data_IF_327785633709
#
_entry.id   IF_327785633709
#
_cell.length_a   1.000
_cell.length_b   1.000
_cell.length_c   1.000
_cell.angle_alpha   90.00
_cell.angle_beta   90.00
_cell.angle_gamma   90.00
#
_symmetry.space_group_name_H-M   'P 1'
#
loop_
_entity.id
_entity.type
_entity.pdbx_description
1 polymer ?
#
# COMPACT_ATOMS: atom_id res chain seq x y z
N UNK A 1 -1.61 -16.86 20.47
CA UNK A 1 -2.47 -16.47 19.34
C UNK A 1 -2.54 -17.90 18.15
N UNK A 2 -3.42 -18.77 18.40
CA UNK A 2 -3.38 -19.96 17.51
C UNK A 2 -4.33 -19.49 15.54
N UNK A 3 -3.36 -19.61 14.77
CA UNK A 3 -4.50 -19.51 13.16
C UNK A 3 -5.35 -20.52 13.19
N UNK A 4 -6.27 -20.14 12.62
CA UNK A 4 -7.39 -20.87 12.44
C UNK A 4 -7.66 -20.56 10.91
N UNK A 5 -9.03 -21.08 10.69
CA UNK A 5 -9.68 -21.05 8.92
C UNK A 5 -8.75 -19.77 8.31
N UNK A 6 -8.40 -19.96 7.14
CA UNK A 6 -8.52 -19.33 5.89
C UNK A 6 -9.86 -18.53 5.75
N UNK A 7 -9.78 -17.32 5.93
CA UNK A 7 -11.13 -16.80 5.69
C UNK A 7 -11.13 -15.95 4.23
N UNK A 8 -10.19 -15.67 3.77
CA UNK A 8 -9.88 -14.93 2.53
C UNK A 8 -8.58 -15.05 1.60
N UNK A 9 -8.48 -15.20 0.69
CA UNK A 9 -6.96 -15.40 -0.30
C UNK A 9 -7.47 -14.22 -1.75
N UNK A 10 -6.00 -13.54 -1.51
CA UNK A 10 -6.22 -12.28 -2.31
C UNK A 10 -5.00 -12.71 -3.53
N UNK A 11 -4.75 -11.69 -4.06
CA UNK A 11 -3.41 -11.78 -4.98
C UNK A 11 -2.31 -12.08 -4.79
N UNK A 12 -1.52 -11.47 -3.51
CA UNK A 12 -0.60 -11.02 -2.72
C UNK A 12 -0.63 -12.06 -1.46
N UNK A 13 -1.53 -11.93 -0.89
CA UNK A 13 -1.44 -12.59 0.62
C UNK A 13 -3.03 -13.40 0.63
N UNK A 14 -3.04 -14.14 2.29
CA UNK A 14 -3.88 -14.64 2.34
C UNK A 14 -4.32 -14.42 4.20
N UNK A 15 -5.20 -14.62 4.10
CA UNK A 15 -6.17 -13.58 5.32
C UNK A 15 -6.77 -15.02 6.29
N UNK A 16 -6.46 -15.34 7.89
CA UNK A 16 -6.76 -16.36 8.40
C UNK A 16 -7.10 -15.56 9.83
N UNK A 17 -8.27 -16.12 10.07
CA UNK A 17 -9.16 -15.84 11.36
C UNK A 17 -7.82 -16.45 12.65
N UNK A 18 -8.06 -16.22 13.73
CA UNK A 18 -7.36 -16.34 15.34
C UNK A 18 -8.59 -17.11 16.41
N UNK A 19 -7.95 -17.62 17.26
CA UNK A 19 -8.85 -17.75 18.73
C UNK A 19 -9.50 -16.48 19.17
N UNK A 20 -9.03 -14.92 18.65
CA UNK A 20 -9.24 -13.63 18.94
C UNK A 20 -9.96 -13.03 17.73
N UNK A 21 -11.42 -12.97 18.05
CA UNK A 21 -12.68 -12.73 17.15
C UNK A 21 -11.97 -10.85 16.50
N UNK A 22 -11.74 -10.65 17.44
CA UNK A 22 -10.43 -8.83 16.47
C UNK A 22 -9.64 -8.73 15.75
N UNK A 23 -8.80 -9.96 15.76
CA UNK A 23 -7.24 -9.88 15.56
C UNK A 23 -7.66 -10.94 14.25
N UNK A 24 -6.77 -11.04 13.13
CA UNK A 24 -6.34 -11.66 11.91
C UNK A 24 -5.07 -11.95 11.49
N UNK A 25 -4.78 -12.80 10.83
CA UNK A 25 -3.38 -13.23 10.68
C UNK A 25 -3.17 -13.42 8.82
N UNK A 26 -2.36 -12.01 8.77
CA UNK A 26 -1.90 -11.66 7.35
C UNK A 26 -0.96 -12.53 6.68
N UNK A 27 -0.87 -13.65 5.74
CA UNK A 27 0.21 -14.61 5.69
C UNK A 27 0.65 -13.85 3.71
N UNK A 28 1.61 -13.28 3.60
CA UNK A 28 2.07 -12.23 2.72
C UNK A 28 3.26 -13.43 1.48
N UNK A 29 2.41 -13.37 0.08
CA UNK A 29 2.61 -14.63 -1.12
C UNK A 29 3.92 -13.99 -2.23
N UNK A 30 4.68 -15.18 -2.16
CA UNK A 30 5.11 -14.38 -3.83
C UNK A 30 5.05 -14.44 -4.73
N UNK A 31 3.79 -14.43 -4.68
CA UNK A 31 2.64 -14.36 -6.54
C UNK A 31 2.68 -12.66 -6.47
N UNK A 32 3.09 -12.60 -7.69
CA UNK A 32 3.12 -10.87 -8.74
C UNK A 32 1.84 -10.88 -9.58
N UNK A 33 0.89 -10.15 -9.35
CA UNK A 33 -0.11 -9.80 -10.58
C UNK A 33 0.06 -8.10 -11.05
N UNK A 34 -0.12 -7.89 -12.63
CA UNK A 34 -0.06 -6.94 -12.80
C UNK A 34 -1.33 -7.02 -14.06
N UNK A 35 -1.87 -5.56 -14.22
CA UNK A 35 -2.48 -5.17 -15.28
C UNK A 35 -4.42 -5.94 -14.62
N UNK A 36 -4.42 -5.52 -13.60
CA UNK A 36 -5.66 -6.41 -13.34
C UNK A 36 -5.64 -8.34 -13.66
N UNK A 37 -4.53 -8.72 -13.37
CA UNK A 37 -4.09 -9.76 -13.24
C UNK A 37 -3.75 -10.43 -14.54
N UNK A 38 -3.69 -9.94 -15.58
CA UNK A 38 -3.46 -9.76 -16.84
C UNK A 38 -2.42 -10.52 -17.01
N UNK A 39 -1.15 -10.15 -16.32
CA UNK A 39 0.29 -10.21 -15.50
C UNK A 39 -0.03 -11.20 -14.63
N UNK A 40 0.44 -12.28 -14.77
CA UNK A 40 1.15 -13.27 -13.74
C UNK A 40 2.45 -13.33 -13.53
N UNK A 41 2.81 -13.68 -12.39
CA UNK A 41 4.47 -14.46 -12.23
C UNK A 41 4.43 -14.48 -10.67
N UNK A 42 5.97 -14.70 -10.27
CA UNK A 42 6.50 -15.45 -8.65
C UNK A 42 7.63 -14.23 -8.81
N UNK A 43 7.55 -13.71 -7.82
CA UNK A 43 8.88 -12.88 -7.51
C UNK A 43 9.42 -13.01 -5.84
N UNK A 44 10.67 -13.71 -6.26
CA UNK A 44 11.19 -15.04 -4.98
C UNK A 44 11.39 -14.06 -3.78
N UNK A 45 11.84 -14.04 -2.48
CA UNK A 45 11.37 -13.26 -1.55
C UNK A 45 10.47 -12.09 -1.29
N UNK A 46 9.66 -11.84 -2.54
CA UNK A 46 8.58 -10.70 -2.09
C UNK A 46 7.82 -10.64 -0.99
N UNK A 47 6.99 -11.73 -0.88
CA UNK A 47 6.31 -12.05 0.63
C UNK A 47 6.83 -11.81 1.91
N UNK A 48 7.97 -12.09 1.74
CA UNK A 48 9.09 -11.79 2.99
C UNK A 48 9.65 -10.18 3.22
N UNK A 49 9.93 -9.63 2.15
CA UNK A 49 10.49 -8.18 1.68
C UNK A 49 9.19 -7.01 1.97
N UNK A 50 7.59 -7.61 1.63
CA UNK A 50 6.31 -7.00 1.67
C UNK A 50 5.56 -6.78 3.10
N UNK A 51 5.89 -7.92 3.60
CA UNK A 51 5.76 -8.35 5.19
C UNK A 51 6.65 -7.06 6.09
N UNK A 52 7.60 -7.57 5.93
CA UNK A 52 8.52 -6.57 6.99
C UNK A 52 8.18 -5.15 6.33
N UNK A 53 9.09 -4.84 5.79
CA UNK A 53 8.58 -3.39 4.97
C UNK A 53 7.27 -2.75 5.73
N UNK A 54 5.88 -3.64 5.33
CA UNK A 54 4.56 -2.60 5.87
C UNK A 54 4.52 -2.67 7.09
N UNK A 55 5.39 -3.73 8.35
CA UNK A 55 5.53 -3.93 9.05
C UNK A 55 6.09 -2.66 9.58
N UNK A 56 7.46 -2.58 9.75
CA UNK A 56 8.26 -1.44 9.81
C UNK A 56 7.48 0.13 9.38
N UNK A 57 6.85 0.28 7.96
CA UNK A 57 6.28 1.58 8.05
C UNK A 57 5.21 1.61 8.21
N UNK A 58 4.32 0.62 8.95
CA UNK A 58 3.33 1.00 9.61
C UNK A 58 3.50 1.08 11.18
N UNK A 59 4.56 0.74 12.20
CA UNK A 59 5.16 0.93 12.96
C UNK A 59 5.70 2.44 13.31
N UNK A 60 6.47 3.24 12.01
CA UNK A 60 6.92 4.33 12.22
C UNK A 60 5.65 5.39 11.93
N UNK A 61 4.72 5.35 11.12
CA UNK A 61 3.49 5.99 11.12
C UNK A 61 2.34 6.00 12.53
N UNK A 62 2.55 4.52 13.35
CA UNK A 62 1.91 4.72 14.94
C UNK A 62 2.42 5.28 15.34
N UNK A 63 3.79 5.70 15.63
CA UNK A 63 4.87 6.28 16.11
C UNK A 63 4.62 7.76 16.17
N UNK A 64 4.03 8.21 15.06
CA UNK A 64 3.79 9.60 14.59
C UNK A 64 2.21 9.84 15.00
N UNK A 65 1.25 9.23 15.15
CA UNK A 65 0.15 9.37 15.23
C UNK A 65 -0.88 9.36 14.37
N UNK A 66 -0.59 8.04 13.37
CA UNK A 66 -1.31 7.53 12.48
C UNK A 66 -1.98 6.35 12.92
N UNK A 67 -3.24 5.70 13.06
CA UNK A 67 -3.20 4.85 13.28
C UNK A 67 -3.69 3.44 12.12
N UNK A 68 -3.13 2.64 12.62
CA UNK A 68 -3.48 1.02 11.80
C UNK A 68 -3.33 0.05 12.21
N UNK A 69 -4.15 -0.87 11.20
CA UNK A 69 -4.22 -2.07 11.77
C UNK A 69 -3.15 -3.10 12.54
N UNK A 70 -2.09 -2.61 12.41
CA UNK A 70 -0.27 -3.66 12.70
C UNK A 70 -1.24 -3.97 14.32
N UNK A 71 -0.46 -4.67 14.44
CA UNK A 71 -0.14 -5.63 15.41
C UNK A 71 1.08 -6.03 16.44
N UNK A 72 1.60 -6.93 15.41
CA UNK A 72 2.56 -7.47 15.95
C UNK A 72 3.02 -8.58 14.72
N UNK A 73 3.83 -8.62 14.22
CA UNK A 73 4.53 -9.55 13.46
C UNK A 73 5.06 -10.68 14.29
N UNK A 74 4.50 -11.55 13.46
CA UNK A 74 4.92 -13.13 14.02
C UNK A 74 5.42 -14.04 13.75
N UNK A 75 6.49 -13.54 12.05
CA UNK A 75 7.50 -14.47 11.71
C UNK A 75 7.37 -13.45 10.44
N UNK A 76 8.97 -13.85 9.72
CA UNK A 76 9.31 -13.03 8.39
C UNK A 76 8.13 -12.97 7.26
N UNK A 77 7.01 -13.90 7.17
CA UNK A 77 5.91 -14.13 6.42
C UNK A 77 4.56 -13.47 6.73
N UNK A 78 4.36 -13.16 7.85
CA UNK A 78 2.65 -13.28 9.01
C UNK A 78 3.14 -12.07 9.59
N UNK A 79 1.62 -11.74 9.74
CA UNK A 79 1.61 -10.43 10.73
C UNK A 79 0.35 -10.45 11.36
N UNK A 80 0.07 -10.21 12.62
CA UNK A 80 -1.02 -9.96 13.47
C UNK A 80 -1.55 -8.93 13.09
N UNK A 81 -2.88 -8.51 12.78
CA UNK A 81 -3.45 -7.41 12.25
C UNK A 81 -4.47 -7.42 13.31
N UNK A 82 -5.34 -5.81 13.44
CA UNK A 82 -6.70 -6.06 14.17
C UNK A 82 -7.74 -6.13 12.82
N UNK A 83 -8.74 -6.68 13.52
CA UNK A 83 -9.84 -6.98 12.14
C UNK A 83 -10.64 -5.96 11.68
N UNK A 84 -10.65 -5.22 10.44
CA UNK A 84 -10.85 -4.30 10.32
C UNK A 84 -12.18 -4.55 8.71
N UNK A 85 -13.53 -3.83 8.63
CA UNK A 85 -14.02 -4.13 7.73
C UNK A 85 -13.47 -3.01 6.99
N UNK A 86 -12.62 -3.42 5.39
CA UNK A 86 -12.33 -2.53 4.82
C UNK A 86 -13.27 -1.63 3.75
N UNK A 87 -13.12 -0.28 3.99
CA UNK A 87 -13.53 0.79 2.88
C UNK A 87 -13.18 0.36 1.76
N UNK A 88 -14.08 0.20 0.91
CA UNK A 88 -14.08 0.10 -0.69
C UNK A 88 -13.34 0.86 -1.11
N UNK A 89 -12.14 1.48 -1.31
CA UNK A 89 -11.45 2.27 -1.86
C UNK A 89 -10.05 2.09 -1.95
N UNK A 90 -9.37 2.44 -3.45
CA UNK A 90 -8.28 2.55 -3.61
C UNK A 90 -7.78 4.33 -2.73
N UNK A 91 -6.79 4.24 -2.00
CA UNK A 91 -5.88 5.89 -2.31
C UNK A 91 -5.43 5.72 -2.32
N UNK A 92 -4.89 7.20 -3.54
CA UNK A 92 -3.76 7.23 -4.07
C UNK A 92 -3.03 8.75 -3.75
N UNK A 93 -2.25 8.66 -3.49
CA UNK A 93 -1.49 9.98 -3.00
C UNK A 93 -0.25 9.70 -4.42
N UNK A 94 0.40 11.04 -5.38
CA UNK A 94 1.20 11.17 -5.66
C UNK A 94 1.79 12.80 -5.82
N UNK A 95 3.10 12.36 -5.83
CA UNK A 95 4.09 13.84 -5.58
C UNK A 95 4.60 13.80 -6.58
N UNK A 96 4.37 12.90 -7.86
CA UNK A 96 5.31 13.04 -9.18
C UNK A 96 4.21 12.45 -10.36
N UNK A 97 4.20 12.68 -11.47
CA UNK A 97 4.12 11.57 -12.65
C UNK A 97 4.31 10.46 -12.81
N UNK A 98 3.23 9.58 -12.56
CA UNK A 98 3.74 8.22 -13.21
C UNK A 98 2.52 7.21 -13.45
N UNK A 99 2.85 6.35 -14.19
CA UNK A 99 1.41 5.13 -14.60
C UNK A 99 0.31 5.21 -15.04
N UNK A 100 -0.83 5.24 -14.20
CA UNK A 100 -2.11 5.78 -14.79
C UNK A 100 -2.31 7.13 -14.78
N UNK A 101 -2.01 8.06 -14.06
CA UNK A 101 -1.77 9.59 -14.18
C UNK A 101 -1.35 10.00 -15.41
N UNK A 102 0.05 9.69 -15.56
CA UNK A 102 0.36 9.79 -16.64
C UNK A 102 -0.04 9.77 -18.12
N UNK A 103 -0.46 8.48 -17.90
CA UNK A 103 -1.18 7.70 -19.11
C UNK A 103 -2.96 8.67 -19.06
N UNK A 104 -3.66 8.64 -18.34
CA UNK A 104 -5.16 8.97 -18.23
C UNK A 104 -5.03 11.08 -18.94
N UNK A 105 -3.50 11.28 -18.24
CA UNK A 105 -3.86 12.54 -18.36
C UNK A 105 -2.82 13.50 -19.20
N UNK A 106 -2.19 12.64 -19.65
CA UNK A 106 -1.09 13.13 -20.75
C UNK A 106 0.06 13.83 -20.42
N UNK A 107 0.34 14.07 -18.50
CA UNK A 107 1.37 14.38 -18.47
C UNK A 107 2.87 13.67 -18.46
N UNK A 108 3.89 14.13 -18.63
CA UNK A 108 5.08 13.53 -18.81
C UNK A 108 5.56 12.88 -17.56
N UNK A 109 5.50 11.31 -17.36
CA UNK A 109 6.20 10.58 -16.16
C UNK A 109 7.66 11.12 -15.85
N UNK A 110 7.51 11.35 -14.87
CA UNK A 110 8.81 12.23 -13.69
C UNK A 110 8.50 14.05 -13.92
N UNK A 111 7.46 14.16 -13.92
CA UNK A 111 7.07 15.34 -13.78
C UNK A 111 6.26 15.72 -12.15
N UNK A 112 7.64 16.57 -11.30
CA UNK A 112 6.45 16.84 -10.27
C UNK A 112 5.95 17.39 -9.78
N UNK A 113 5.52 17.27 -8.97
CA UNK A 113 4.08 18.65 -8.45
C UNK A 113 4.27 19.47 -7.28
N UNK A 114 3.65 20.58 -7.67
CA UNK A 114 4.03 21.62 -6.45
C UNK A 114 3.32 21.46 -5.30
N UNK A 115 2.42 20.58 -5.34
CA UNK A 115 1.53 19.95 -4.55
C UNK A 115 0.83 18.46 -4.75
N UNK A 116 1.07 17.66 -3.77
CA UNK A 116 1.04 15.80 -3.77
C UNK A 116 -1.07 16.10 -4.30
N UNK A 117 -1.15 15.24 -5.05
CA UNK A 117 -2.51 15.25 -5.40
C UNK A 117 -3.05 13.59 -4.73
N UNK A 118 -4.30 13.68 -4.53
CA UNK A 118 -5.20 12.46 -3.92
C UNK A 118 -5.99 11.98 -4.93
N UNK A 119 -6.06 10.62 -5.15
CA UNK A 119 -7.09 9.68 -5.76
C UNK A 119 -7.88 8.98 -4.79
N UNK A 120 -8.85 8.68 -5.49
CA UNK A 120 -10.32 7.90 -5.32
C UNK A 120 -10.34 6.81 -5.89
N UNK A 121 -9.91 5.78 -5.75
CA UNK A 121 -11.02 4.32 -6.93
C UNK A 121 -12.00 3.93 -6.21
N UNK A 122 -12.75 3.14 -7.21
CA UNK A 122 -13.55 2.38 -6.47
C UNK A 122 -12.78 0.78 -6.49
N UNK A 123 -12.66 0.42 -4.85
CA UNK A 123 -12.16 -1.04 -5.37
C UNK A 123 -13.11 -2.30 -5.82
N UNK A 124 -13.09 -2.58 -7.15
CA UNK A 124 -14.46 -3.22 -7.46
C UNK A 124 -13.15 -3.65 -8.84
N UNK A 125 -12.23 -5.08 -8.25
CA UNK A 125 -11.76 -5.79 -10.06
C UNK A 125 -12.44 -6.12 -11.00
N UNK A 126 -13.98 -5.86 -10.79
CA UNK A 126 -14.94 -6.55 -12.13
C UNK A 126 -15.02 -5.02 -12.97
N UNK A 127 -15.04 -4.25 -12.00
CA UNK A 127 -15.59 -2.47 -12.76
C UNK A 127 -14.11 -2.28 -13.42
N UNK A 128 -12.86 -2.66 -13.10
CA UNK A 128 -11.72 -2.37 -12.97
C UNK A 128 -11.22 -1.01 -12.33
N UNK A 129 -11.19 -0.97 -11.08
CA UNK A 129 -11.00 0.06 -10.23
C UNK A 129 -11.33 1.63 -10.62
N UNK A 130 -12.57 2.08 -11.09
CA UNK A 130 -13.04 3.00 -11.74
C UNK A 130 -12.07 4.29 -10.94
N UNK A 131 -12.05 5.56 -11.04
CA UNK A 131 -11.71 6.70 -10.19
C UNK A 131 -13.10 7.05 -9.54
N UNK A 132 -12.64 7.54 -8.53
CA UNK A 132 -14.34 8.56 -8.19
C UNK A 132 -13.73 9.18 -7.25
N UNK A 133 -14.84 10.43 -7.41
CA UNK A 133 -14.41 11.73 -6.83
C UNK A 133 -15.27 11.97 -5.39
N UNK A 134 -14.97 12.82 -4.09
CA UNK A 134 -16.38 12.62 -3.15
C UNK A 134 -17.56 11.98 -3.49
N UNK A 135 -18.33 12.97 -3.97
CA UNK A 135 -19.66 13.09 -4.72
C UNK A 135 -20.09 11.76 -5.03
N UNK A 136 -19.23 10.74 -5.77
CA UNK A 136 -19.14 9.71 -6.54
C UNK A 136 -19.32 8.41 -5.17
N UNK A 137 -18.41 8.72 -4.09
CA UNK A 137 -18.31 7.96 -3.19
C UNK A 137 -19.37 7.72 -2.40
N UNK A 138 -20.07 9.35 -2.27
CA UNK A 138 -21.06 9.49 -1.72
C UNK A 138 -22.42 8.74 -2.19
N UNK A 139 -22.24 9.32 -3.10
CA UNK A 139 -24.00 8.49 -3.91
C UNK A 139 -23.79 6.56 -3.72
N UNK A 140 -22.73 6.28 -4.01
CA UNK A 140 -22.40 4.56 -3.83
C UNK A 140 -22.49 4.02 -2.29
N UNK A 141 -22.37 5.23 -1.33
CA UNK A 141 -22.81 4.85 -0.01
C UNK A 141 -21.22 3.84 0.64
N UNK A 142 -19.90 4.17 -0.20
CA UNK A 142 -19.13 3.47 0.29
C UNK A 142 -18.49 3.59 1.34
N UNK A 143 -18.45 5.47 1.89
CA UNK A 143 -18.04 5.89 2.53
C UNK A 143 -18.68 7.58 2.79
N UNK A 144 -18.89 7.60 4.41
CA UNK A 144 -19.44 8.98 4.92
C UNK A 144 -18.51 10.06 4.53
N UNK A 145 -19.12 11.44 4.47
CA UNK A 145 -18.40 12.50 4.16
C UNK A 145 -17.27 12.51 5.45
N UNK A 146 -17.50 12.64 6.39
CA UNK A 146 -16.64 12.48 7.64
C UNK A 146 -15.74 11.49 7.59
N UNK A 147 -15.53 10.04 6.85
CA UNK A 147 -14.89 9.02 6.78
C UNK A 147 -14.00 9.45 6.19
N UNK A 148 -14.60 10.16 4.38
CA UNK A 148 -13.80 10.80 3.35
C UNK A 148 -12.37 11.81 3.55
N UNK A 149 -13.30 12.59 4.29
CA UNK A 149 -12.44 13.58 4.99
C UNK A 149 -11.37 13.17 5.97
N UNK A 150 -11.56 12.37 6.92
CA UNK A 150 -10.37 11.35 7.65
C UNK A 150 -9.59 10.73 6.91
N UNK A 151 -10.22 9.82 5.93
CA UNK A 151 -8.78 9.28 4.67
C UNK A 151 -8.14 10.36 4.32
N UNK A 152 -8.47 11.53 3.86
CA UNK A 152 -7.70 12.71 3.34
C UNK A 152 -6.77 12.92 3.91
N UNK A 153 -7.23 13.28 4.75
CA UNK A 153 -6.28 13.95 6.52
C UNK A 153 -5.33 12.91 6.84
N UNK A 154 -5.25 11.41 6.86
CA UNK A 154 -4.37 10.56 6.85
C UNK A 154 -3.55 10.32 5.65
N UNK A 155 -3.78 10.31 4.61
CA UNK A 155 -3.38 10.37 3.44
C UNK A 155 -2.18 10.95 3.28
N UNK A 156 -2.51 12.33 3.72
CA UNK A 156 -1.62 13.42 3.35
C UNK A 156 -0.58 13.47 4.50
N UNK A 157 -0.74 13.14 5.79
CA UNK A 157 -0.17 12.75 6.49
C UNK A 157 0.71 11.93 6.36
N UNK A 158 0.80 10.82 6.14
CA UNK A 158 0.70 9.79 5.83
C UNK A 158 2.52 10.03 4.12
N UNK A 159 1.36 10.48 3.56
CA UNK A 159 2.89 11.18 2.55
C UNK A 159 3.77 11.78 3.09
N UNK A 160 3.67 13.03 3.37
CA UNK A 160 4.31 13.29 4.15
C UNK A 160 5.83 12.83 5.02
N UNK A 161 5.35 12.11 6.29
CA UNK A 161 6.18 11.02 6.64
C UNK A 161 6.83 10.35 5.95
N UNK A 162 6.23 9.44 5.20
CA UNK A 162 6.93 8.87 4.33
C UNK A 162 7.58 9.19 3.24
N UNK A 163 7.96 10.69 2.58
CA UNK A 163 8.53 11.12 1.61
C UNK A 163 9.90 12.16 2.47
N UNK A 164 9.54 12.22 4.26
CA UNK A 164 10.78 12.65 4.91
C UNK A 164 11.64 11.13 5.16
N UNK A 165 11.01 9.86 5.20
CA UNK A 165 11.55 8.61 6.00
C UNK A 165 12.45 8.27 4.54
N UNK A 166 11.95 8.30 3.56
CA UNK A 166 12.31 7.63 2.19
C UNK A 166 13.80 8.31 1.76
N UNK A 167 13.64 9.60 2.08
CA UNK A 167 14.07 11.02 1.58
C UNK A 167 15.80 10.90 2.23
N UNK A 168 15.46 10.05 3.51
CA UNK A 168 16.89 10.08 4.56
C UNK A 168 17.48 8.56 3.87
N UNK A 169 16.87 7.56 3.03
CA UNK A 169 17.14 5.96 2.59
C UNK A 169 17.80 6.64 1.40
N UNK A 170 18.06 7.58 0.73
CA UNK A 170 18.39 8.33 -0.64
C UNK A 170 17.22 7.62 -1.82
N UNK A 171 16.23 7.17 -1.19
CA UNK A 171 14.80 7.04 -1.99
C UNK A 171 13.51 8.10 -2.51
N UNK A 172 13.13 8.56 -3.26
CA UNK A 172 12.28 9.92 -3.84
C UNK A 172 10.55 8.33 -4.11
N UNK A 173 9.64 8.76 -2.87
CA UNK A 173 8.62 8.94 -3.02
C UNK A 173 8.21 9.01 -4.33
N UNK A 174 7.69 8.37 -5.23
CA UNK A 174 6.90 9.06 -6.10
C UNK A 174 5.19 9.32 -6.25
N UNK A 175 4.67 8.07 -5.67
CA UNK A 175 3.25 7.75 -5.39
C UNK A 175 2.62 6.30 -4.84
N UNK A 176 1.59 6.34 -3.93
CA UNK A 176 1.39 5.10 -3.41
C UNK A 176 0.01 4.79 -3.38
N UNK A 177 -0.59 3.71 -3.01
CA UNK A 177 -1.70 3.36 -2.80
C UNK A 177 -1.94 3.08 -1.82
N UNK A 178 -3.13 3.49 -0.92
CA UNK A 178 -3.14 3.09 0.76
C UNK A 178 -4.67 2.26 1.08
N UNK A 179 -4.95 1.49 1.45
CA UNK A 179 -6.46 1.09 1.70
C UNK A 179 -6.60 1.78 3.62
N UNK A 180 -7.87 1.70 3.61
CA UNK A 180 -8.49 2.30 4.99
C UNK A 180 -9.51 1.06 5.45
N UNK A 181 -9.70 0.87 6.90
CA UNK A 181 -10.79 0.09 7.55
C UNK A 181 -11.50 0.46 8.78
N UNK A 182 -12.45 0.65 8.85
CA UNK A 182 -13.00 0.80 10.61
C UNK A 182 -13.16 -0.63 10.84
N UNK A 183 -12.61 -0.11 11.80
CA UNK A 183 -12.87 -0.73 13.53
C UNK A 183 -14.50 -1.07 13.40
N UNK A 184 -14.19 -2.20 15.18
CA UNK A 184 -15.91 -2.32 15.22
C UNK A 184 -15.96 -1.04 16.14
N UNK A 185 -15.56 -0.05 16.46
CA UNK A 185 -16.06 0.84 17.36
C UNK A 185 -16.06 1.82 16.10
N UNK A 186 -15.89 1.81 14.74
CA UNK A 186 -16.09 2.63 14.05
C UNK A 186 -15.13 3.49 13.51
N UNK A 187 -13.63 3.53 14.46
CA UNK A 187 -12.76 4.55 13.88
C UNK A 187 -12.09 4.01 12.79
N UNK A 188 -11.33 4.68 11.94
CA UNK A 188 -10.67 4.76 11.12
C UNK A 188 -9.01 4.42 10.86
N UNK A 189 -8.35 3.47 10.17
CA UNK A 189 -7.19 3.06 10.69
C UNK A 189 -6.66 3.20 9.01
N UNK A 190 -5.51 2.94 9.11
CA UNK A 190 -4.99 2.44 7.86
C UNK A 190 -4.80 0.76 7.80
N UNK A 191 -4.55 0.11 6.72
CA UNK A 191 -5.03 -1.17 6.75
C UNK A 191 -4.26 -1.50 5.88
N UNK A 192 -4.42 -2.63 5.12
CA UNK A 192 -3.29 -3.51 3.68
C UNK A 192 -1.99 -3.59 3.86
N UNK A 193 -1.42 -2.88 3.39
CA UNK A 193 0.58 -3.14 2.96
C UNK A 193 0.76 -0.94 2.77
N UNK A 194 2.31 -1.09 3.51
CA UNK A 194 3.10 -0.15 2.77
C UNK A 194 4.45 -1.43 1.85
N UNK A 195 4.16 -0.95 0.64
CA UNK A 195 5.51 -1.81 0.05
C UNK A 195 5.92 -1.86 -1.35
N UNK A 196 6.66 -1.95 -1.66
CA UNK A 196 7.13 -2.05 -3.34
C UNK A 196 5.84 -2.12 -4.12
N UNK A 197 5.19 -3.33 -3.59
CA UNK A 197 4.07 -3.70 -4.55
C UNK A 197 2.83 -2.25 -4.76
N UNK A 198 2.83 -1.39 -3.55
CA UNK A 198 1.78 -0.22 -3.50
C UNK A 198 2.34 0.62 -3.40
N UNK A 199 3.68 0.80 -3.72
CA UNK A 199 4.29 2.20 -3.52
C UNK A 199 5.02 1.95 -4.81
N UNK A 200 5.77 3.68 -5.75
CA UNK A 200 6.60 3.49 -6.51
C UNK A 200 7.83 4.35 -5.74
N UNK A 201 8.49 3.70 -5.86
CA UNK A 201 9.98 4.26 -4.94
C UNK A 201 11.36 4.10 -6.37
N UNK A 202 11.91 5.54 -6.28
CA UNK A 202 12.86 5.46 -7.17
C UNK A 202 14.08 6.05 -6.24
N UNK A 203 15.36 5.46 -7.03
CA UNK A 203 16.51 6.14 -6.57
C UNK A 203 16.62 7.51 -6.75
N UNK A 204 17.27 8.41 -5.76
CA UNK A 204 17.01 9.70 -5.87
C UNK A 204 17.79 10.55 -6.93
N UNK A 205 18.95 9.25 -7.29
CA UNK A 205 20.13 10.41 -7.90
C UNK A 205 19.99 9.44 -9.85
N UNK A 206 19.54 8.21 -9.39
CA UNK A 206 19.53 7.27 -10.80
C UNK A 206 17.61 7.47 -11.62
N UNK A 207 17.31 7.58 -10.76
CA UNK A 207 16.23 7.91 -10.99
C UNK A 207 15.53 6.26 -11.34
N UNK A 208 16.50 5.19 -10.66
CA UNK A 208 16.09 3.36 -10.87
C UNK A 208 15.17 3.19 -9.93
N UNK A 209 13.83 2.25 -11.38
CA UNK A 209 13.13 2.12 -9.86
C UNK A 209 13.28 0.93 -9.05
N UNK A 210 12.93 0.91 -8.03
CA UNK A 210 13.01 -0.36 -6.71
C UNK A 210 11.67 -0.25 -6.32
N UNK A 211 10.64 -0.96 -6.95
CA UNK A 211 9.48 -1.73 -6.83
C UNK A 211 8.44 -2.03 -7.99
N UNK A 212 7.66 -2.14 -7.73
CA UNK A 212 6.80 -3.46 -9.23
C UNK A 212 7.25 -3.01 -10.35
N UNK A 213 6.83 -1.28 -10.45
CA UNK A 213 7.19 -1.07 -11.96
C UNK A 213 8.23 -1.66 -13.01
N UNK A 214 9.51 -2.47 -12.14
CA UNK A 214 10.06 -4.06 -13.01
C UNK A 214 9.62 -5.03 -13.85
N UNK A 215 8.55 -5.30 -12.69
CA UNK A 215 7.53 -6.34 -12.61
C UNK A 215 6.80 -5.91 -14.06
N UNK A 216 5.94 -4.90 -13.43
CA UNK A 216 5.05 -4.28 -14.87
C UNK A 216 5.21 -3.74 -16.08
N UNK A 217 6.73 -3.80 -15.71
CA UNK A 217 7.36 -3.21 -17.11
C UNK A 217 8.50 -3.81 -18.23
N UNK A 218 8.33 -4.75 -17.52
CA UNK A 218 9.59 -6.09 -17.77
C UNK A 218 11.31 -5.28 -17.82
N UNK A 219 11.70 -4.79 -16.64
CA UNK A 219 12.70 -4.11 -16.75
C UNK A 219 13.94 -5.02 -16.21
N UNK A 220 13.44 -6.57 -15.77
CA UNK A 220 14.19 -6.95 -15.06
C UNK A 220 14.94 -6.66 -13.54
N UNK A 221 15.93 -7.29 -13.06
CA UNK A 221 15.87 -7.52 -11.76
C UNK A 221 15.23 -6.95 -11.02
N UNK A 222 13.89 -7.42 -10.41
CA UNK A 222 12.80 -7.63 -9.70
C UNK A 222 13.23 -7.99 -8.47
N UNK A 223 13.52 -8.59 -8.12
CA UNK A 223 14.05 -9.71 -6.98
C UNK A 223 15.15 -8.49 -6.40
N UNK A 224 16.34 -8.24 -7.02
CA UNK A 224 17.35 -7.41 -6.61
C UNK A 224 16.94 -5.98 -6.40
N UNK A 225 16.11 -5.69 -7.35
CA UNK A 225 15.39 -4.04 -6.40
C UNK A 225 14.62 -4.21 -5.00
N UNK A 226 13.65 -5.54 -5.08
CA UNK A 226 13.02 -5.41 -3.62
C UNK A 226 13.82 -5.59 -2.66
N UNK A 227 15.35 -6.70 -2.84
CA UNK A 227 16.55 -6.41 -1.70
C UNK A 227 17.00 -5.28 -1.37
N UNK A 228 17.28 -4.33 -2.45
CA UNK A 228 18.07 -3.15 -2.60
C UNK A 228 17.05 -1.98 -1.28
N UNK A 229 15.66 -1.86 -2.12
CA UNK A 229 14.79 -1.27 -0.91
C UNK A 229 14.62 -1.95 0.51
N UNK A 230 14.72 -2.97 0.66
CA UNK A 230 14.79 -3.67 2.22
C UNK A 230 15.93 -3.11 2.83
N UNK A 231 16.91 -2.97 1.84
CA UNK A 231 18.60 -2.77 2.91
C UNK A 231 18.57 -1.83 3.25
N UNK A 232 18.42 -0.68 1.77
CA UNK A 232 18.01 0.85 2.60
C UNK A 232 16.73 1.16 3.62
N UNK A 233 15.93 0.58 3.91
CA UNK A 233 14.82 0.99 5.04
C UNK A 233 15.56 0.38 5.93
N UNK A 234 16.00 -0.72 6.21
CA UNK A 234 16.64 -1.56 7.40
C UNK A 234 18.23 -0.71 8.01
N UNK A 235 18.76 -0.23 6.81
CA UNK A 235 20.03 0.85 7.63
C UNK A 235 19.34 2.16 8.37
N UNK A 236 18.24 2.61 7.87
CA UNK A 236 17.72 3.77 8.79
C UNK A 236 16.68 3.61 9.53
N UNK A 237 16.36 2.23 10.32
CA UNK A 237 15.38 2.38 11.23
C UNK A 237 15.75 2.82 12.80
#
# INVERSE_FOLDING_TARGET
MEKKEQLYEGKAKKVFTTDDPDLLIVSYKDDATAFNGLKKGTIAGKGIINNQMSNHLMMLLEKQGVPTHFVKELNERETLVKKVRIIPLEVIVRNIAAGSFSKHYGVEEGVVFDKPTIEFSYKNDALGDPLLNFHHALALKVATYRELQTIERYAMRINGILQEFWATCGVTLVDFKMEFGRLADGSIVLADEISPDTCRLWDSDTHEKLDKDRFRRDLGGVEDAYAEIMRRLEEHL
#
